data_IF_053699999965
#
_entry.id   IF_053699999965
#
_cell.length_a   1.000
_cell.length_b   1.000
_cell.length_c   1.000
_cell.angle_alpha   90.00
_cell.angle_beta   90.00
_cell.angle_gamma   90.00
#
_symmetry.space_group_name_H-M   'P 1'
#
loop_
_entity.id
_entity.type
_entity.pdbx_description
1 polymer ?
#
# COMPACT_ATOMS: atom_id res chain seq x y z
N UNK A 1 -1.71 4.56 23.07
CA UNK A 1 -0.92 3.85 22.07
C UNK A 1 -1.36 4.58 20.42
N UNK A 2 -0.24 4.82 19.82
CA UNK A 2 -0.35 5.30 18.62
C UNK A 2 -0.34 4.07 17.70
N UNK A 3 -1.25 3.26 16.78
CA UNK A 3 -0.88 2.42 16.12
C UNK A 3 0.23 2.11 15.01
N UNK A 4 1.28 1.40 15.01
CA UNK A 4 1.74 1.17 14.32
C UNK A 4 1.69 0.90 12.66
N UNK A 5 1.44 1.46 11.66
CA UNK A 5 0.69 0.94 10.37
C UNK A 5 1.64 0.45 9.98
N UNK A 6 2.76 0.20 10.16
CA UNK A 6 3.84 -0.78 9.40
C UNK A 6 3.73 -2.30 9.52
N UNK A 7 2.96 -2.59 10.58
CA UNK A 7 2.23 -3.50 10.85
C UNK A 7 1.50 -4.18 10.23
N UNK A 8 1.03 -3.44 8.91
CA UNK A 8 -0.40 -3.98 8.10
C UNK A 8 0.60 -4.74 7.32
N UNK A 9 1.55 -3.91 7.04
CA UNK A 9 2.96 -4.95 5.65
C UNK A 9 3.65 -6.57 6.61
N UNK A 10 3.98 -6.36 7.67
CA UNK A 10 4.32 -7.77 8.18
C UNK A 10 2.82 -8.66 7.75
N UNK A 11 1.77 -8.15 8.78
CA UNK A 11 0.29 -9.20 8.30
C UNK A 11 -0.07 -9.95 7.04
N UNK A 12 0.43 -8.41 5.85
CA UNK A 12 0.18 -8.90 4.71
C UNK A 12 1.11 -9.96 3.82
N UNK A 13 2.45 -10.05 4.58
CA UNK A 13 3.35 -10.75 4.40
C UNK A 13 3.33 -12.41 4.52
N UNK A 14 2.48 -12.65 6.26
CA UNK A 14 2.10 -13.46 6.70
C UNK A 14 0.90 -14.33 5.97
N UNK A 15 -0.26 -13.24 5.84
CA UNK A 15 -1.74 -13.59 4.71
C UNK A 15 -0.57 -14.13 3.26
N UNK A 16 0.47 -13.88 2.63
CA UNK A 16 0.69 -14.22 1.28
C UNK A 16 1.53 -15.15 1.49
N UNK A 17 1.95 -15.57 2.57
CA UNK A 17 2.91 -16.65 3.19
C UNK A 17 2.34 -18.37 2.94
N UNK A 18 2.62 -19.62 2.75
CA UNK A 18 1.96 -20.78 2.66
C UNK A 18 1.54 -21.56 4.14
N UNK A 19 1.33 -20.65 5.26
CA UNK A 19 1.11 -21.38 6.55
C UNK A 19 -0.58 -21.82 6.27
N UNK A 20 -0.33 -22.74 6.93
CA UNK A 20 -2.15 -23.30 7.40
C UNK A 20 -2.99 -22.71 8.04
N UNK A 21 -3.55 -22.18 7.34
CA UNK A 21 -4.80 -20.98 7.78
C UNK A 21 -6.14 -21.46 7.18
N UNK A 22 -6.93 -21.38 8.19
CA UNK A 22 -8.22 -21.75 7.55
C UNK A 22 -9.12 -21.14 6.39
N UNK A 23 -8.52 -20.01 6.47
CA UNK A 23 -8.89 -18.67 5.21
C UNK A 23 -7.85 -19.83 3.49
N UNK A 24 -8.92 -19.76 2.55
CA UNK A 24 -8.30 -20.10 1.09
C UNK A 24 -7.79 -19.48 0.51
N UNK A 25 -6.45 -20.10 0.15
CA UNK A 25 -5.10 -18.93 -0.34
C UNK A 25 -5.42 -17.88 -0.73
N UNK A 26 -6.61 -17.59 -2.01
CA UNK A 26 -7.20 -16.54 -2.99
C UNK A 26 -7.57 -15.80 -1.76
N UNK A 27 -8.36 -15.88 -0.70
CA UNK A 27 -9.02 -14.68 0.03
C UNK A 27 -7.60 -14.15 0.79
N UNK A 28 -6.85 -14.73 1.41
CA UNK A 28 -5.50 -14.57 2.23
C UNK A 28 -5.16 -13.44 1.37
N UNK A 29 -4.40 -14.10 0.04
CA UNK A 29 -3.67 -13.14 -0.82
C UNK A 29 -4.39 -11.71 -1.21
N UNK A 30 -5.10 -11.88 -1.66
CA UNK A 30 -6.54 -10.82 -1.86
C UNK A 30 -6.41 -9.38 -0.62
N UNK A 31 -6.36 -9.86 0.26
CA UNK A 31 -6.37 -9.39 1.52
C UNK A 31 -4.63 -8.74 2.15
N UNK A 32 -3.78 -9.42 1.64
CA UNK A 32 -2.63 -8.94 1.70
C UNK A 32 -2.61 -7.76 0.80
N UNK A 33 -2.58 -8.36 -0.35
CA UNK A 33 -2.53 -6.69 -1.34
C UNK A 33 -3.50 -5.45 -0.73
N UNK A 34 -4.23 -5.79 -0.31
CA UNK A 34 -5.25 -4.61 0.84
C UNK A 34 -4.73 -3.85 1.49
N UNK A 35 -3.51 -4.72 2.82
CA UNK A 35 -2.95 -4.78 3.55
C UNK A 35 -1.56 -3.64 3.27
N UNK A 36 -1.10 -4.70 2.84
CA UNK A 36 0.08 -3.87 1.72
C UNK A 36 0.24 -2.63 1.10
N UNK A 37 -1.46 -2.37 0.63
CA UNK A 37 -1.77 -1.24 0.40
C UNK A 37 -1.57 0.37 1.30
N UNK A 38 -2.81 -0.15 2.40
CA UNK A 38 -3.08 0.07 3.46
C UNK A 38 -1.73 0.98 4.31
N UNK A 39 -0.65 -0.04 4.10
CA UNK A 39 0.50 0.12 5.38
C UNK A 39 1.05 1.54 4.36
N UNK A 40 1.51 0.81 3.22
CA UNK A 40 2.26 2.32 2.77
C UNK A 40 1.17 3.43 2.18
N UNK A 41 0.22 3.50 2.15
CA UNK A 41 -0.44 4.66 1.66
C UNK A 41 -1.08 5.78 3.06
N UNK A 42 -1.12 4.70 4.10
CA UNK A 42 -1.59 5.34 5.49
C UNK A 42 -0.06 6.10 6.02
N UNK A 43 0.83 5.37 5.61
CA UNK A 43 2.35 6.25 6.28
C UNK A 43 3.00 7.63 5.25
N UNK A 44 2.27 6.96 4.02
CA UNK A 44 2.61 8.25 3.06
C UNK A 44 1.76 9.32 3.31
N UNK A 45 0.56 9.46 3.59
CA UNK A 45 -0.60 10.38 4.33
C UNK A 45 -0.23 11.03 5.50
N UNK A 46 0.40 9.98 6.06
CA UNK A 46 0.56 10.80 8.11
C UNK A 46 2.14 11.38 7.84
N UNK A 47 3.22 10.84 6.38
CA UNK A 47 3.91 12.23 6.08
C UNK A 47 3.46 13.75 5.33
N UNK A 48 3.02 13.34 4.60
CA UNK A 48 2.32 14.69 4.47
C UNK A 48 1.58 15.49 5.39
N UNK A 49 1.02 14.62 6.12
CA UNK A 49 -0.11 15.43 7.48
C UNK A 49 0.99 16.20 8.22
N UNK A 50 1.73 15.13 9.26
CA UNK A 50 2.18 15.59 10.15
C UNK A 50 4.07 15.82 9.70
N UNK A 51 4.54 15.63 8.66
CA UNK A 51 5.75 16.60 8.56
C UNK A 51 5.64 17.70 7.64
N UNK A 52 4.56 17.63 6.59
CA UNK A 52 4.73 18.89 5.71
C UNK A 52 3.43 19.62 5.73
N UNK A 53 2.85 19.23 6.75
CA UNK A 53 1.49 20.08 7.23
C UNK A 53 0.36 19.85 6.22
N UNK A 54 0.39 19.31 5.49
CA UNK A 54 -0.86 19.12 4.35
C UNK A 54 -2.32 18.65 4.57
N UNK A 55 -3.83 19.50 4.33
CA UNK A 55 -4.52 19.66 4.90
C UNK A 55 -5.51 18.50 4.00
N UNK A 56 -4.96 16.59 4.69
CA UNK A 56 -5.33 15.33 3.52
C UNK A 56 -7.01 15.25 3.96
N UNK A 57 -7.48 15.15 2.33
CA UNK A 57 -9.39 15.18 2.24
C UNK A 57 -9.95 14.21 3.19
N UNK A 58 -10.53 14.38 3.89
CA UNK A 58 -11.63 13.26 4.67
C UNK A 58 -11.94 12.23 3.88
N UNK A 59 -12.38 11.99 2.93
CA UNK A 59 -13.39 11.45 1.85
C UNK A 59 -12.23 10.58 0.90
N UNK A 60 -12.63 9.26 0.01
CA UNK A 60 -12.29 8.67 -0.77
C UNK A 60 -11.03 8.91 -1.26
N UNK A 61 -11.06 10.44 -1.91
CA UNK A 61 -10.20 11.51 -2.55
C UNK A 61 -9.14 11.56 -1.98
N UNK A 62 -8.70 11.38 -0.38
CA UNK A 62 -7.18 11.11 -0.09
C UNK A 62 -6.48 10.36 -0.44
N UNK A 63 -6.90 9.14 -1.34
CA UNK A 63 -6.14 8.17 -2.35
C UNK A 63 -6.06 8.91 -3.34
N UNK A 64 -6.31 9.43 -4.28
CA UNK A 64 -5.57 10.18 -5.36
C UNK A 64 -4.62 11.40 -4.54
N UNK A 65 -5.11 11.84 -3.48
CA UNK A 65 -4.77 13.23 -3.37
C UNK A 65 -3.17 12.52 -2.97
N UNK A 66 -3.29 12.21 -1.86
CA UNK A 66 -2.11 11.73 -1.44
C UNK A 66 -0.53 11.52 -2.88
N UNK A 67 -1.40 10.28 -3.69
CA UNK A 67 -0.51 9.76 -4.62
C UNK A 67 0.28 11.30 -5.54
N UNK A 68 -1.13 12.18 -5.93
CA UNK A 68 -0.41 13.33 -6.48
C UNK A 68 0.29 14.29 -5.80
N UNK A 69 0.12 14.53 -4.23
CA UNK A 69 1.27 14.94 -3.92
C UNK A 69 2.72 14.65 -4.09
N UNK A 70 2.84 13.25 -4.04
CA UNK A 70 4.06 12.73 -4.28
C UNK A 70 4.60 13.40 -5.54
N UNK A 71 3.66 12.82 -6.56
CA UNK A 71 3.93 13.04 -8.06
C UNK A 71 4.66 14.62 -8.65
N UNK A 72 4.04 15.43 -7.86
CA UNK A 72 4.52 16.96 -8.15
C UNK A 72 5.89 16.97 -7.39
N UNK A 73 6.63 16.53 -6.62
CA UNK A 73 7.72 16.90 -5.97
C UNK A 73 8.88 15.92 -6.83
N UNK A 74 10.20 16.54 -7.76
CA UNK A 74 10.90 16.20 -7.99
C UNK A 74 11.49 15.09 -7.66
N UNK A 75 11.67 15.16 -6.83
CA UNK A 75 12.67 14.50 -5.50
C UNK A 75 12.68 12.76 -5.79
N UNK A 76 13.79 11.65 -6.57
CA UNK A 76 13.26 10.65 -6.55
C UNK A 76 12.39 9.76 -5.71
N UNK A 77 12.76 9.76 -4.56
CA UNK A 77 12.60 8.71 -3.33
C UNK A 77 10.45 9.55 -3.31
N UNK A 78 10.12 10.57 -3.98
CA UNK A 78 8.60 11.31 -3.75
C UNK A 78 8.41 10.43 -4.76
N UNK A 79 8.81 10.28 -5.85
CA UNK A 79 8.50 9.97 -7.23
C UNK A 79 8.21 8.18 -6.73
N UNK A 80 9.27 7.66 -6.04
CA UNK A 80 9.68 6.71 -6.12
C UNK A 80 7.77 6.13 -5.19
N UNK A 81 7.78 7.07 -3.66
CA UNK A 81 6.34 6.66 -3.62
C UNK A 81 5.03 7.24 -4.08
N UNK A 82 5.04 7.61 -4.76
CA UNK A 82 3.76 8.09 -6.23
C UNK A 82 3.79 6.74 -6.94
N UNK A 83 4.71 6.23 -7.70
CA UNK A 83 4.87 5.03 -8.94
C UNK A 83 3.88 4.21 -7.54
N UNK A 84 4.41 3.54 -6.49
CA UNK A 84 4.25 2.68 -6.13
C UNK A 84 3.06 2.43 -5.42
N UNK A 85 2.20 4.01 -4.78
CA UNK A 85 0.87 4.04 -4.28
C UNK A 85 -0.17 4.28 -5.93
N UNK A 86 0.40 4.59 -6.77
CA UNK A 86 -0.58 4.39 -7.96
C UNK A 86 -0.93 2.72 -8.65
N UNK A 87 0.44 2.00 -8.33
CA UNK A 87 -0.09 1.11 -8.54
C UNK A 87 -0.10 -0.32 -7.59
N UNK A 88 0.00 -0.31 -6.49
CA UNK A 88 -0.58 -0.50 -5.21
C UNK A 88 -2.43 -0.46 -5.24
N UNK A 89 -2.66 0.62 -5.47
CA UNK A 89 -4.02 1.29 -5.60
C UNK A 89 -4.54 0.37 -6.94
N UNK A 90 -4.64 0.23 -7.77
CA UNK A 90 -5.05 -0.41 -8.82
C UNK A 90 -5.02 -1.99 -8.42
N UNK A 91 -3.69 -2.60 -8.03
CA UNK A 91 -4.19 -4.11 -7.74
C UNK A 91 -4.79 -4.45 -6.13
N UNK A 92 -4.91 -3.66 -5.58
CA UNK A 92 -6.16 -3.41 -4.32
C UNK A 92 -7.71 -3.30 -5.02
N UNK A 93 -7.94 -2.35 -5.99
CA UNK A 93 -8.96 -2.19 -6.43
C UNK A 93 -9.61 -4.19 -6.86
N UNK A 94 -8.35 -4.57 -7.57
CA UNK A 94 -8.88 -5.95 -8.76
C UNK A 94 -9.14 -6.86 -7.62
N UNK A 95 -7.75 -6.80 -6.74
CA UNK A 95 -8.30 -7.74 -5.30
C UNK A 95 -9.39 -7.72 -4.56
N UNK A 96 -9.75 -6.51 -4.18
CA UNK A 96 -11.07 -5.95 -3.87
C UNK A 96 -12.31 -6.32 -4.83
N UNK A 97 -12.75 -6.27 -5.89
CA UNK A 97 -13.90 -6.26 -6.87
C UNK A 97 -13.87 -6.98 -8.22
N UNK A 98 -13.07 -8.58 -8.62
CA UNK A 98 -13.17 -8.54 -9.32
C UNK A 98 -13.23 -9.97 -8.94
N UNK A 99 -14.23 -10.31 -10.25
CA UNK A 99 -14.43 -12.24 -9.62
C UNK A 99 -13.35 -12.95 -10.30
N UNK A 100 -12.57 -12.87 -10.85
CA UNK A 100 -11.40 -13.45 -11.20
C UNK A 100 -10.18 -12.69 -11.33
N UNK A 101 -8.91 -13.19 -10.47
CA UNK A 101 -7.97 -12.36 -10.49
C UNK A 101 -6.59 -12.96 -10.93
N UNK A 102 -6.95 -13.61 -12.37
CA UNK A 102 -5.14 -14.25 -13.07
C UNK A 102 -4.16 -13.87 -12.69
N UNK A 103 -2.77 -14.62 -12.47
CA UNK A 103 -2.01 -13.98 -11.70
C UNK A 103 -1.59 -13.63 -10.31
N UNK A 104 -3.00 -14.04 -9.31
CA UNK A 104 -3.31 -12.96 -8.08
C UNK A 104 -1.67 -13.49 -7.66
N UNK A 105 -0.85 -14.74 -7.36
CA UNK A 105 0.21 -15.55 -6.50
C UNK A 105 1.57 -14.41 -6.82
N UNK A 106 1.90 -14.09 -8.40
CA UNK A 106 2.28 -13.47 -8.77
C UNK A 106 2.34 -11.44 -8.19
N UNK A 107 0.92 -11.65 -8.09
CA UNK A 107 0.90 -9.64 -7.68
C UNK A 107 0.70 -9.57 -6.60
N UNK A 108 0.66 -10.56 -5.67
CA UNK A 108 0.92 -10.19 -4.42
C UNK A 108 2.20 -9.94 -4.06
N UNK A 109 3.26 -10.99 -4.50
CA UNK A 109 4.65 -10.63 -4.32
C UNK A 109 4.66 -9.08 -4.63
N UNK A 110 4.34 -9.09 -6.21
CA UNK A 110 5.07 -7.63 -6.59
C UNK A 110 3.82 -6.38 -5.45
N UNK A 111 3.16 -6.45 -5.19
CA UNK A 111 2.56 -5.74 -3.97
C UNK A 111 3.24 -5.46 -2.70
N UNK A 112 3.63 -6.51 -2.06
CA UNK A 112 4.53 -6.62 -0.96
C UNK A 112 5.63 -5.78 -1.46
N UNK A 113 6.38 -5.80 -1.94
CA UNK A 113 7.76 -5.45 -2.86
C UNK A 113 7.36 -3.99 -2.94
N UNK A 114 6.37 -3.28 -3.90
CA UNK A 114 5.85 -2.04 -4.14
C UNK A 114 5.90 -1.29 -2.50
N UNK A 115 5.24 -1.84 -1.03
CA UNK A 115 4.95 -1.17 -0.26
C UNK A 115 6.17 -1.23 0.21
N UNK A 116 6.93 -2.35 0.14
CA UNK A 116 8.26 -2.02 1.08
C UNK A 116 8.84 -1.32 0.79
N UNK A 117 9.38 -0.75 -0.80
CA UNK A 117 9.66 -0.10 -1.52
C UNK A 117 9.48 1.79 -1.47
N UNK A 118 8.13 1.62 -0.98
CA UNK A 118 7.12 3.00 -0.50
C UNK A 118 7.55 3.49 0.52
N UNK A 119 7.61 2.52 1.79
CA UNK A 119 7.94 2.97 2.86
C UNK A 119 9.66 2.92 2.99
N UNK A 120 10.48 1.91 2.61
CA UNK A 120 11.74 2.65 2.55
C UNK A 120 12.17 4.06 1.54
N UNK A 121 11.52 4.19 0.91
CA UNK A 121 11.59 5.51 0.17
C UNK A 121 11.10 7.16 1.07
N UNK A 122 9.93 6.49 2.14
CA UNK A 122 9.52 7.60 3.13
C UNK A 122 10.66 7.56 4.56
N UNK A 123 11.25 6.64 4.52
CA UNK A 123 12.11 6.72 5.67
C UNK A 123 13.70 7.49 5.03
N UNK A 124 13.67 8.01 4.07
CA UNK A 124 14.93 8.48 3.74
C UNK A 124 13.97 10.34 3.41
N UNK A 125 13.14 10.54 3.44
CA UNK A 125 12.26 12.02 3.50
C UNK A 125 12.16 11.68 4.93
#
# INVERSE_FOLDING_TARGET
MIFDWSEYLDLAKELAGEATASAKPEARRRAAIGLAYYAAFILARNHLRDKEGHSIPRTGDAHRYVAEQFKLNPDPAYQSVASSLAKLRLYRLQADYVDRYPGLSGIVNIALRLSEEAIASLKSL
#
